data_IF_260780042103
#
_entry.id   IF_260780042103
#
_cell.length_a   1.000
_cell.length_b   1.000
_cell.length_c   1.000
_cell.angle_alpha   90.00
_cell.angle_beta   90.00
_cell.angle_gamma   90.00
#
_symmetry.space_group_name_H-M   'P 1'
#
loop_
_entity.id
_entity.type
_entity.pdbx_description
1 polymer ?
2 polymer ?
3 water ?
#
loop_
_entity_poly.entity_id
_entity_poly.type
_entity_poly.pdbx_seq_one_letter_code
_entity_poly.pdbx_strand_id
2 'polyribonucleotide' 'GGGGGCCACAGCAGAAGCGUUCACGUCGCAGCCCCUGUCAGCCAUUGCACUCCGGCUGCGAAUUCUGCU' ?
#
# COMPACT_ATOMS: atom_id res chain seq x y z
N UNK A 1 7.99 7.68 -12.67
CA UNK A 1 7.77 6.23 -12.60
C UNK A 1 6.50 5.87 -11.83
N UNK A 2 5.33 6.22 -12.35
CA UNK A 2 4.08 5.81 -11.72
C UNK A 2 3.54 4.52 -12.32
N UNK A 3 2.78 3.78 -11.51
CA UNK A 3 2.16 2.55 -11.97
C UNK A 3 1.01 2.21 -11.02
N UNK A 4 0.40 1.05 -11.24
CA UNK A 4 -0.86 0.69 -10.57
C UNK A 4 -0.69 0.51 -9.07
N UNK A 5 0.48 0.03 -8.64
CA UNK A 5 0.69 -0.42 -7.27
C UNK A 5 1.55 0.58 -6.51
N UNK A 6 1.02 1.08 -5.38
CA UNK A 6 1.81 1.92 -4.49
C UNK A 6 2.55 1.03 -3.50
N UNK A 7 3.62 1.57 -2.93
CA UNK A 7 4.49 0.86 -2.01
C UNK A 7 4.62 1.68 -0.74
N UNK A 8 4.22 1.12 0.39
CA UNK A 8 4.30 1.81 1.67
C UNK A 8 5.32 1.11 2.55
N UNK A 9 6.16 1.89 3.22
CA UNK A 9 7.03 1.37 4.26
C UNK A 9 6.87 2.23 5.50
N UNK A 10 7.79 2.12 6.46
CA UNK A 10 7.69 2.85 7.72
C UNK A 10 6.36 2.58 8.41
N UNK A 11 5.91 1.33 8.33
CA UNK A 11 4.71 0.89 9.01
C UNK A 11 5.06 0.30 10.37
N UNK A 12 4.09 0.34 11.28
CA UNK A 12 4.26 -0.25 12.61
C UNK A 12 4.37 -1.76 12.44
N UNK A 13 5.60 -2.27 12.45
CA UNK A 13 5.88 -3.67 12.20
C UNK A 13 5.38 -4.59 13.31
N UNK A 14 4.90 -4.04 14.43
CA UNK A 14 4.33 -4.83 15.51
C UNK A 14 2.85 -5.13 15.32
N UNK A 15 2.27 -4.72 14.20
CA UNK A 15 0.84 -4.92 13.93
C UNK A 15 0.63 -6.28 13.27
N UNK A 16 -0.40 -6.99 13.70
CA UNK A 16 -0.71 -8.30 13.13
C UNK A 16 -0.98 -8.19 11.64
N UNK A 17 -0.69 -9.28 10.92
CA UNK A 17 -0.79 -9.28 9.46
C UNK A 17 -2.21 -9.00 9.00
N UNK A 18 -3.22 -9.49 9.71
CA UNK A 18 -4.59 -9.33 9.24
C UNK A 18 -5.12 -7.94 9.54
N UNK A 19 -4.89 -7.45 10.76
CA UNK A 19 -5.34 -6.10 11.11
C UNK A 19 -4.68 -5.05 10.21
N UNK A 20 -3.51 -5.35 9.66
CA UNK A 20 -2.85 -4.42 8.76
C UNK A 20 -3.59 -4.34 7.43
N UNK A 21 -3.79 -5.49 6.78
CA UNK A 21 -4.54 -5.53 5.54
C UNK A 21 -5.92 -4.89 5.69
N UNK A 22 -6.56 -5.09 6.84
CA UNK A 22 -7.87 -4.52 7.08
C UNK A 22 -7.80 -3.00 7.17
N UNK A 23 -6.99 -2.49 8.11
CA UNK A 23 -6.95 -1.06 8.34
C UNK A 23 -6.36 -0.32 7.14
N UNK A 24 -5.41 -0.95 6.44
CA UNK A 24 -4.89 -0.36 5.20
C UNK A 24 -6.01 -0.19 4.18
N UNK A 25 -6.77 -1.27 3.95
CA UNK A 25 -7.90 -1.19 3.04
C UNK A 25 -8.88 -0.10 3.50
N UNK A 26 -9.03 0.07 4.81
CA UNK A 26 -9.95 1.07 5.33
C UNK A 26 -9.48 2.49 5.02
N UNK A 27 -8.17 2.74 5.10
CA UNK A 27 -7.66 4.08 4.88
C UNK A 27 -7.78 4.47 3.40
N UNK A 28 -7.53 3.52 2.51
CA UNK A 28 -7.65 3.78 1.08
C UNK A 28 -9.03 3.40 0.58
N UNK A 29 -9.12 2.86 -0.64
CA UNK A 29 -10.36 2.41 -1.26
C UNK A 29 -11.31 3.58 -1.53
N UNK A 30 -11.26 4.61 -0.66
CA UNK A 30 -11.89 5.90 -0.92
C UNK A 30 -11.09 6.71 -1.90
N UNK A 31 -10.51 6.03 -2.88
CA UNK A 31 -9.63 6.62 -3.87
C UNK A 31 -9.86 5.90 -5.17
N UNK A 32 -10.51 4.75 -5.05
CA UNK A 32 -10.70 3.84 -6.15
C UNK A 32 -10.78 2.43 -5.62
N UNK A 33 -11.09 1.52 -6.54
CA UNK A 33 -11.17 0.12 -6.17
C UNK A 33 -9.78 -0.46 -5.90
N UNK A 34 -9.63 -1.07 -4.75
CA UNK A 34 -8.40 -1.76 -4.37
C UNK A 34 -8.51 -3.20 -4.83
N UNK A 35 -7.48 -3.69 -5.51
CA UNK A 35 -7.49 -5.08 -5.94
C UNK A 35 -7.00 -6.00 -4.85
N UNK A 36 -5.83 -5.71 -4.27
CA UNK A 36 -5.30 -6.55 -3.22
C UNK A 36 -4.23 -5.79 -2.44
N UNK A 37 -4.20 -6.02 -1.13
CA UNK A 37 -3.14 -5.52 -0.26
C UNK A 37 -2.28 -6.73 0.13
N UNK A 38 -0.99 -6.66 -0.19
CA UNK A 38 -0.06 -7.76 0.03
C UNK A 38 0.88 -7.43 1.17
N UNK A 39 0.92 -8.29 2.19
CA UNK A 39 1.73 -8.08 3.38
C UNK A 39 2.39 -9.40 3.75
N UNK A 40 3.54 -9.30 4.41
CA UNK A 40 4.16 -10.41 5.10
C UNK A 40 5.15 -9.86 6.12
N UNK A 41 5.15 -10.45 7.32
CA UNK A 41 5.96 -9.98 8.43
C UNK A 41 7.34 -10.64 8.48
N UNK A 42 7.85 -11.12 7.35
CA UNK A 42 9.18 -11.69 7.31
C UNK A 42 10.23 -10.61 7.57
N UNK A 43 11.46 -11.06 7.88
CA UNK A 43 12.54 -10.12 8.10
C UNK A 43 12.82 -9.30 6.84
N UNK A 44 12.72 -9.95 5.67
CA UNK A 44 12.96 -9.26 4.41
C UNK A 44 11.95 -8.13 4.20
N UNK A 45 10.66 -8.41 4.42
CA UNK A 45 9.62 -7.41 4.21
C UNK A 45 9.39 -6.61 5.47
N UNK A 46 8.64 -7.17 6.40
CA UNK A 46 8.36 -6.56 7.70
C UNK A 46 7.58 -5.27 7.44
N UNK A 47 7.85 -4.19 8.19
CA UNK A 47 7.01 -3.01 8.15
C UNK A 47 6.82 -2.34 6.80
N UNK A 48 6.16 -3.05 5.87
CA UNK A 48 5.89 -2.51 4.55
C UNK A 48 4.85 -3.38 3.86
N UNK A 49 4.12 -2.77 2.92
CA UNK A 49 3.03 -3.48 2.25
C UNK A 49 2.82 -2.92 0.84
N UNK A 50 2.12 -3.70 0.02
CA UNK A 50 1.82 -3.34 -1.36
C UNK A 50 0.31 -3.22 -1.53
N UNK A 51 -0.17 -2.00 -1.76
CA UNK A 51 -1.58 -1.78 -2.07
C UNK A 51 -1.73 -1.66 -3.58
N UNK A 52 -2.48 -2.58 -4.18
CA UNK A 52 -2.67 -2.66 -5.62
C UNK A 52 -4.01 -2.01 -5.93
N UNK A 53 -4.00 -1.03 -6.82
CA UNK A 53 -5.22 -0.35 -7.25
C UNK A 53 -5.68 -0.84 -8.62
N UNK A 54 -6.92 -0.52 -8.94
CA UNK A 54 -7.55 -0.91 -10.20
C UNK A 54 -7.14 -0.01 -11.36
N UNK A 55 -7.12 1.30 -11.15
CA UNK A 55 -6.64 2.24 -12.15
C UNK A 55 -5.51 3.06 -11.55
N UNK A 56 -4.54 3.43 -12.40
CA UNK A 56 -3.32 4.09 -11.92
C UNK A 56 -3.63 5.42 -11.25
N UNK A 57 -4.69 6.10 -11.69
CA UNK A 57 -5.02 7.41 -11.12
C UNK A 57 -5.35 7.31 -9.64
N UNK A 58 -5.98 6.21 -9.21
CA UNK A 58 -6.21 6.01 -7.78
C UNK A 58 -4.91 5.84 -7.02
N UNK A 59 -3.91 5.20 -7.64
CA UNK A 59 -2.61 5.09 -6.99
C UNK A 59 -1.96 6.46 -6.84
N UNK A 60 -1.98 7.26 -7.91
CA UNK A 60 -1.45 8.61 -7.85
C UNK A 60 -2.24 9.46 -6.85
N UNK A 61 -3.57 9.33 -6.87
CA UNK A 61 -4.41 10.08 -5.93
C UNK A 61 -4.02 9.79 -4.49
N UNK A 62 -4.04 8.50 -4.12
CA UNK A 62 -3.76 8.12 -2.75
C UNK A 62 -2.31 8.40 -2.36
N UNK A 63 -1.38 8.25 -3.31
CA UNK A 63 0.02 8.50 -3.01
C UNK A 63 0.24 9.95 -2.59
N UNK A 64 -0.28 10.90 -3.39
CA UNK A 64 -0.11 12.31 -3.06
C UNK A 64 -0.98 12.71 -1.88
N UNK A 65 -2.11 12.03 -1.68
CA UNK A 65 -3.03 12.41 -0.61
C UNK A 65 -2.52 11.94 0.75
N UNK A 66 -2.18 10.66 0.86
CA UNK A 66 -1.95 10.02 2.14
C UNK A 66 -0.48 10.00 2.55
N UNK A 67 0.37 10.76 1.88
CA UNK A 67 1.79 10.75 2.24
C UNK A 67 1.99 11.32 3.64
N UNK A 68 2.82 10.63 4.43
CA UNK A 68 3.12 11.06 5.78
C UNK A 68 2.00 10.89 6.78
N UNK A 69 0.85 10.40 6.36
CA UNK A 69 -0.28 10.26 7.26
C UNK A 69 0.08 9.32 8.42
N UNK A 70 -0.34 9.63 9.65
CA UNK A 70 0.02 8.76 10.79
C UNK A 70 -0.85 7.51 10.84
N UNK A 71 -0.21 6.35 10.72
CA UNK A 71 -0.87 5.06 10.71
C UNK A 71 -0.35 4.25 11.88
N UNK A 72 -1.19 4.08 12.90
CA UNK A 72 -0.78 3.45 14.17
C UNK A 72 0.42 4.17 14.76
N UNK A 73 0.30 5.49 14.88
CA UNK A 73 1.32 6.34 15.49
C UNK A 73 2.66 6.21 14.77
N UNK A 74 2.60 6.27 13.42
CA UNK A 74 3.80 6.16 12.61
C UNK A 74 3.51 6.76 11.24
N UNK A 75 4.44 7.53 10.67
CA UNK A 75 4.21 8.16 9.36
C UNK A 75 4.44 7.21 8.18
N UNK A 76 3.55 7.29 7.21
CA UNK A 76 3.61 6.43 6.05
C UNK A 76 4.55 7.00 5.00
N UNK A 77 5.46 6.17 4.50
CA UNK A 77 6.35 6.55 3.40
C UNK A 77 5.84 5.86 2.13
N UNK A 78 4.98 6.57 1.41
CA UNK A 78 4.33 6.02 0.22
C UNK A 78 5.16 6.37 -1.01
N UNK A 79 5.19 5.45 -1.97
CA UNK A 79 5.87 5.66 -3.24
C UNK A 79 5.42 4.57 -4.21
N UNK A 80 5.59 4.83 -5.50
CA UNK A 80 5.23 3.85 -6.51
C UNK A 80 6.14 2.62 -6.41
N UNK A 81 5.63 1.49 -6.90
CA UNK A 81 6.38 0.26 -6.87
C UNK A 81 7.46 0.25 -7.94
N UNK A 82 8.56 -0.46 -7.65
CA UNK A 82 9.61 -0.62 -8.66
C UNK A 82 9.07 -1.28 -9.92
N UNK A 83 8.23 -2.30 -9.75
CA UNK A 83 7.56 -2.94 -10.87
C UNK A 83 6.10 -3.17 -10.50
N UNK A 84 5.21 -3.05 -11.48
CA UNK A 84 3.80 -3.33 -11.23
C UNK A 84 3.63 -4.80 -10.87
N UNK A 85 2.77 -5.05 -9.88
CA UNK A 85 2.62 -6.40 -9.35
C UNK A 85 2.21 -7.37 -10.45
N UNK A 86 2.65 -8.63 -10.32
CA UNK A 86 2.49 -9.59 -11.39
C UNK A 86 1.02 -9.86 -11.72
N UNK A 87 0.10 -9.50 -10.83
CA UNK A 87 -1.31 -9.56 -11.17
C UNK A 87 -1.66 -8.48 -12.19
N UNK A 88 -1.16 -7.26 -11.97
CA UNK A 88 -1.32 -6.20 -12.96
C UNK A 88 -0.52 -6.52 -14.21
N UNK A 89 0.59 -7.25 -14.05
CA UNK A 89 1.37 -7.66 -15.21
C UNK A 89 0.59 -8.60 -16.11
N UNK A 90 -0.31 -9.40 -15.52
CA UNK A 90 -1.16 -10.28 -16.33
C UNK A 90 -2.39 -9.55 -16.85
N UNK A 91 -2.73 -8.39 -16.28
CA UNK A 91 -3.82 -7.49 -16.69
C UNK A 91 -4.92 -8.13 -17.55
#
# INVERSE_FOLDING_TARGET
RPNHTIYINNLNEKIKKDELKKSLHAIFSRFGQILDILVSRSLKMRGQAFVIFKEVSSATNALRSMQGFPFYDKPMRIQYAKTDSDIIAKM
#
